data_IF_465330026772
#
_entry.id   IF_465330026772
#
_cell.length_a   1.000
_cell.length_b   1.000
_cell.length_c   1.000
_cell.angle_alpha   90.00
_cell.angle_beta   90.00
_cell.angle_gamma   90.00
#
_symmetry.space_group_name_H-M   'P 1'
#
loop_
_entity.id
_entity.type
_entity.pdbx_description
1 polymer ?
#
# COMPACT_ATOMS: atom_id res chain seq x y z
N UNK A 1 -5.39 20.76 9.53
CA UNK A 1 -4.60 20.30 8.56
C UNK A 1 -4.42 18.97 7.93
N UNK A 2 -4.80 18.81 7.26
CA UNK A 2 -5.02 17.38 6.09
C UNK A 2 -3.78 16.54 5.47
N UNK A 3 -4.29 15.30 5.55
CA UNK A 3 -3.14 14.46 5.26
C UNK A 3 -3.68 13.53 4.32
N UNK A 4 -2.89 13.18 2.94
CA UNK A 4 -3.22 12.15 2.54
C UNK A 4 -1.76 11.01 2.67
N UNK A 5 -2.48 9.94 2.14
CA UNK A 5 -1.33 8.79 2.26
C UNK A 5 -1.21 8.29 0.46
N UNK A 6 -0.48 8.01 -0.46
CA UNK A 6 0.03 8.05 -1.75
C UNK A 6 0.27 6.51 -1.43
N UNK A 7 -0.50 5.24 -2.03
CA UNK A 7 0.19 3.85 -2.10
C UNK A 7 0.52 3.91 -3.40
N UNK A 8 1.74 2.82 -3.38
CA UNK A 8 2.91 2.98 -4.80
C UNK A 8 2.64 1.63 -5.16
N UNK A 9 2.49 0.27 -4.62
CA UNK A 9 2.42 -1.01 -5.09
C UNK A 9 3.49 -1.45 -5.44
N UNK A 10 5.02 -0.73 -4.83
CA UNK A 10 6.22 -1.39 -5.15
C UNK A 10 6.31 -2.76 -4.62
N UNK A 11 6.95 -3.34 -5.77
CA UNK A 11 7.20 -4.78 -6.08
C UNK A 11 8.88 -5.11 -6.21
N UNK A 12 9.69 -5.15 -5.31
CA UNK A 12 11.44 -5.06 -5.69
C UNK A 12 11.21 -6.41 -6.85
N UNK A 13 12.11 -6.12 -7.41
CA UNK A 13 12.87 -7.55 -8.79
C UNK A 13 13.37 -8.86 -7.60
N UNK A 14 13.75 -8.56 -6.67
CA UNK A 14 14.31 -9.35 -5.70
C UNK A 14 12.86 -10.38 -5.01
N UNK A 15 11.89 -9.84 -5.07
CA UNK A 15 10.59 -10.26 -4.48
C UNK A 15 10.18 -11.10 -5.26
N UNK A 16 9.72 -10.65 -6.21
CA UNK A 16 8.96 -10.70 -7.60
C UNK A 16 9.67 -12.23 -7.98
N UNK A 17 10.84 -12.40 -7.55
CA UNK A 17 11.78 -13.55 -8.24
C UNK A 17 11.65 -14.71 -7.62
N UNK A 18 10.80 -14.90 -6.00
CA UNK A 18 10.65 -15.71 -5.25
C UNK A 18 9.37 -16.27 -4.91
N UNK A 19 8.45 -15.07 -5.37
CA UNK A 19 7.32 -14.87 -4.80
C UNK A 19 6.19 -14.41 -6.33
N UNK A 20 4.71 -15.77 -6.73
CA UNK A 20 4.74 -15.28 -8.10
C UNK A 20 3.57 -14.48 -7.40
N UNK A 21 3.33 -14.36 -6.08
CA UNK A 21 1.87 -13.50 -5.48
C UNK A 21 2.45 -12.44 -5.09
N UNK A 22 3.45 -11.94 -5.50
CA UNK A 22 4.74 -10.83 -4.58
C UNK A 22 3.59 -9.67 -5.13
N UNK A 23 2.71 -9.13 -6.16
CA UNK A 23 2.36 -8.19 -6.33
C UNK A 23 0.79 -7.85 -5.91
N UNK A 24 0.19 -9.06 -5.71
CA UNK A 24 -1.19 -9.49 -4.73
C UNK A 24 -0.50 -9.24 -3.18
N UNK A 25 0.41 -9.54 -2.79
CA UNK A 25 0.55 -9.43 -1.73
C UNK A 25 0.66 -7.92 -1.26
N UNK A 26 1.50 -7.45 -1.87
CA UNK A 26 2.01 -5.84 -1.94
C UNK A 26 0.76 -5.16 -1.85
N UNK A 27 -0.09 -5.20 -2.46
CA UNK A 27 -1.45 -4.58 -2.83
C UNK A 27 -2.00 -4.95 -1.35
N UNK A 28 -2.69 -6.11 -1.23
CA UNK A 28 -3.34 -6.30 0.30
C UNK A 28 -2.99 -5.75 1.55
N UNK A 29 -1.43 -5.77 1.48
CA UNK A 29 -0.50 -4.53 2.69
C UNK A 29 -0.40 -3.53 2.54
N UNK A 30 -0.81 -2.83 1.58
CA UNK A 30 -0.61 -1.69 1.63
C UNK A 30 -1.66 -0.71 1.61
N UNK A 31 -2.73 -1.59 1.36
CA UNK A 31 -4.14 -1.83 1.71
C UNK A 31 -4.64 -1.56 3.28
N UNK A 32 -3.86 -2.15 3.86
CA UNK A 32 -3.93 -2.03 5.34
C UNK A 32 -3.26 -0.27 5.92
N UNK A 33 -2.56 -0.50 5.23
CA UNK A 33 -2.00 1.47 5.73
C UNK A 33 -3.05 2.80 5.31
N UNK A 34 -3.79 2.12 4.26
CA UNK A 34 -5.36 2.52 4.12
C UNK A 34 -6.23 2.90 5.01
N UNK A 35 -6.50 1.53 5.67
CA UNK A 35 -7.18 1.37 6.44
C UNK A 35 -6.91 2.05 7.55
N UNK A 36 -5.46 1.97 7.94
CA UNK A 36 -4.63 2.61 9.59
C UNK A 36 -4.83 4.06 9.45
N UNK A 37 -4.68 4.79 8.59
CA UNK A 37 -4.99 6.39 7.72
C UNK A 37 -6.35 6.50 7.78
N UNK A 38 -7.05 6.03 7.27
CA UNK A 38 -8.63 6.20 7.69
C UNK A 38 -8.89 6.69 8.99
N UNK A 39 -8.55 4.90 9.77
CA UNK A 39 -8.34 5.21 11.18
C UNK A 39 -7.70 6.83 12.22
N UNK A 40 -6.90 7.00 11.48
CA UNK A 40 -6.03 8.25 11.88
C UNK A 40 -6.33 9.90 11.36
N UNK A 41 -7.16 9.62 10.63
CA UNK A 41 -8.32 10.87 10.16
C UNK A 41 -7.36 11.39 8.79
N UNK A 42 -6.76 10.47 7.73
CA UNK A 42 -6.34 10.93 6.78
C UNK A 42 -7.23 11.69 5.68
N UNK A 43 -7.21 12.28 4.55
CA UNK A 43 -8.72 12.62 3.97
C UNK A 43 -8.58 12.11 2.79
N UNK A 44 -7.24 11.47 2.43
CA UNK A 44 -7.46 10.48 0.86
C UNK A 44 -6.60 9.55 0.88
N UNK A 45 -6.80 8.53 -0.17
CA UNK A 45 -5.63 7.51 -0.39
C UNK A 45 -5.48 7.98 -2.39
N UNK A 46 -4.23 7.52 -2.72
CA UNK A 46 -4.50 7.65 -4.00
C UNK A 46 -2.91 6.40 -4.53
N UNK A 47 -3.20 6.19 -5.79
CA UNK A 47 -1.97 4.54 -6.33
C UNK A 47 -1.81 5.42 -7.86
#
# INVERSE_FOLDING_TARGET
MEFGLFVQGYVPAARAKVDPEAEHKALIEETEYVIQADKSGFKYAWA
#
